data_IF_076330215137
#
_entry.id   IF_076330215137
#
_cell.length_a   1.000
_cell.length_b   1.000
_cell.length_c   1.000
_cell.angle_alpha   90.00
_cell.angle_beta   90.00
_cell.angle_gamma   90.00
#
_symmetry.space_group_name_H-M   'P 1'
#
loop_
_entity.id
_entity.type
_entity.pdbx_description
1 polymer ?
#
# COMPACT_ATOMS: atom_id res chain seq x y z
N UNK A 1 2.04 -30.57 43.45
CA UNK A 1 3.36 -30.11 42.99
C UNK A 1 3.41 -29.71 41.33
N UNK A 2 2.77 -30.76 40.80
CA UNK A 2 2.94 -30.63 39.37
C UNK A 2 2.16 -28.67 39.09
N UNK A 3 1.18 -29.25 38.84
CA UNK A 3 0.32 -28.28 38.36
C UNK A 3 1.09 -26.59 38.77
N UNK A 4 1.21 -26.57 39.84
CA UNK A 4 1.95 -24.83 39.63
C UNK A 4 3.35 -24.88 38.79
N UNK A 5 4.01 -25.86 38.82
CA UNK A 5 5.48 -25.77 38.26
C UNK A 5 5.21 -25.60 36.75
N UNK A 6 3.87 -25.96 35.76
CA UNK A 6 3.63 -26.36 34.86
C UNK A 6 3.28 -24.80 34.35
N UNK A 7 2.38 -24.13 34.94
CA UNK A 7 2.00 -23.00 35.16
C UNK A 7 2.90 -22.44 35.15
N UNK A 8 3.86 -22.14 36.24
CA UNK A 8 4.96 -21.01 36.21
C UNK A 8 5.83 -21.35 35.02
N UNK A 9 6.66 -22.37 34.02
CA UNK A 9 6.71 -22.64 33.18
C UNK A 9 6.08 -22.12 32.26
N UNK A 10 4.95 -22.31 32.29
CA UNK A 10 4.01 -21.72 30.89
C UNK A 10 4.14 -19.75 30.65
N UNK A 11 3.97 -19.35 31.96
CA UNK A 11 4.25 -17.86 32.31
C UNK A 11 5.15 -16.77 31.90
N UNK A 12 6.54 -18.22 32.47
CA UNK A 12 8.09 -17.50 32.28
C UNK A 12 7.79 -17.51 30.54
N UNK A 13 7.32 -18.73 29.92
CA UNK A 13 7.66 -18.74 28.45
C UNK A 13 6.83 -17.69 28.06
N UNK A 14 6.09 -17.83 28.21
CA UNK A 14 5.07 -16.46 27.54
C UNK A 14 6.02 -14.93 27.63
N UNK A 15 6.56 -14.39 29.01
CA UNK A 15 7.00 -13.24 29.42
C UNK A 15 7.98 -13.16 28.47
N UNK A 16 9.06 -14.51 28.17
CA UNK A 16 10.20 -14.21 27.31
C UNK A 16 9.83 -14.28 25.99
N UNK A 17 8.23 -14.83 25.43
CA UNK A 17 8.12 -14.85 24.57
C UNK A 17 7.80 -13.05 24.15
N UNK A 18 6.89 -12.35 24.77
CA UNK A 18 6.55 -11.02 24.57
C UNK A 18 7.50 -10.42 24.45
N UNK A 19 8.78 -10.42 24.96
CA UNK A 19 9.91 -9.26 25.49
C UNK A 19 10.05 -9.45 24.31
N UNK A 20 10.47 -10.81 23.39
CA UNK A 20 11.05 -10.93 22.06
C UNK A 20 10.47 -10.44 20.96
N UNK A 21 9.28 -10.38 21.09
CA UNK A 21 8.12 -9.81 20.27
C UNK A 21 7.79 -8.13 20.09
N UNK A 22 8.76 -7.62 21.29
CA UNK A 22 8.27 -6.59 21.12
C UNK A 22 9.75 -5.96 20.76
N UNK A 23 10.86 -6.29 21.20
CA UNK A 23 12.04 -6.30 20.69
C UNK A 23 12.09 -5.99 19.20
N UNK A 24 11.05 -6.45 18.11
CA UNK A 24 11.20 -6.78 16.87
C UNK A 24 10.36 -5.18 16.87
N UNK A 25 9.74 -4.55 17.43
CA UNK A 25 8.79 -3.49 16.70
C UNK A 25 10.04 -2.42 15.93
N UNK A 26 11.11 -2.02 16.35
CA UNK A 26 11.25 -1.10 15.78
C UNK A 26 11.82 -1.55 14.42
N UNK A 27 11.56 -2.56 13.68
CA UNK A 27 12.29 -3.01 12.20
C UNK A 27 10.71 -2.56 11.44
N UNK A 28 9.45 -2.39 12.12
CA UNK A 28 8.44 -1.88 11.12
C UNK A 28 8.45 -0.88 11.49
N UNK A 29 8.85 0.26 11.74
CA UNK A 29 9.25 1.49 11.24
C UNK A 29 9.65 1.44 9.63
N UNK A 30 9.24 2.66 8.97
CA UNK A 30 9.84 2.46 7.80
C UNK A 30 8.95 4.02 6.66
N UNK A 31 9.63 5.35 6.79
CA UNK A 31 9.17 6.23 6.11
C UNK A 31 10.06 6.25 4.61
N UNK A 32 9.01 6.49 3.73
CA UNK A 32 9.20 6.87 2.23
C UNK A 32 9.80 8.12 2.00
N UNK A 33 10.54 8.12 1.58
CA UNK A 33 11.86 9.56 1.21
C UNK A 33 11.18 10.64 0.49
N UNK A 34 11.12 11.66 0.70
CA UNK A 34 10.00 12.61 -0.13
C UNK A 34 9.99 12.97 -2.11
N UNK A 35 11.94 12.99 -2.00
CA UNK A 35 12.35 12.67 -3.19
C UNK A 35 11.45 11.49 -4.08
N UNK A 36 11.43 10.32 -3.38
CA UNK A 36 11.07 9.14 -3.66
C UNK A 36 9.58 9.28 -4.33
N UNK A 37 8.30 10.07 -3.15
CA UNK A 37 7.06 10.51 -3.14
C UNK A 37 6.72 11.53 -4.10
N UNK A 38 7.87 12.66 -4.70
CA UNK A 38 8.11 13.29 -5.50
C UNK A 38 8.35 12.93 -6.85
N UNK A 39 9.15 11.53 -7.03
CA UNK A 39 8.81 10.83 -8.17
C UNK A 39 7.93 10.24 -9.12
N UNK A 40 7.00 9.74 -8.12
CA UNK A 40 5.67 9.17 -7.99
C UNK A 40 4.82 9.95 -8.90
N UNK A 41 4.78 11.39 -8.87
CA UNK A 41 3.73 12.11 -8.99
C UNK A 41 4.39 12.71 -10.74
N UNK A 42 5.71 12.75 -10.86
CA UNK A 42 5.91 13.29 -12.19
C UNK A 42 7.08 12.13 -12.87
N UNK A 43 6.70 11.26 -12.90
CA UNK A 43 7.41 9.58 -14.37
C UNK A 43 6.13 10.05 -14.91
N UNK A 44 6.54 9.86 -16.37
CA UNK A 44 6.20 9.72 -17.32
C UNK A 44 4.80 9.29 -17.50
N UNK A 45 3.76 9.50 -17.84
CA UNK A 45 2.75 8.04 -18.27
C UNK A 45 3.23 7.63 -19.23
N UNK A 46 3.28 6.00 -19.27
CA UNK A 46 3.59 5.47 -20.37
C UNK A 46 2.56 5.86 -21.17
N UNK A 47 3.30 6.23 -22.21
CA UNK A 47 2.66 7.06 -23.59
C UNK A 47 1.70 5.50 -24.02
N UNK A 48 0.40 5.56 -24.07
CA UNK A 48 -0.05 4.36 -25.01
C UNK A 48 0.23 4.95 -26.60
N UNK A 49 1.11 4.98 -26.50
CA UNK A 49 1.68 4.48 -28.21
C UNK A 49 0.71 3.09 -28.63
N UNK A 50 -0.34 2.94 -28.92
CA UNK A 50 -0.41 2.03 -29.39
C UNK A 50 0.30 0.67 -30.52
N UNK A 51 0.34 -0.19 -29.35
CA UNK A 51 1.10 -0.95 -30.15
C UNK A 51 0.41 -2.04 -31.39
N UNK A 52 0.40 -0.66 -32.28
CA UNK A 52 0.59 -0.82 -33.90
C UNK A 52 1.62 -0.47 -34.53
N UNK A 53 2.62 -0.48 -33.79
CA UNK A 53 3.82 -0.23 -34.35
C UNK A 53 4.40 -1.75 -34.68
N UNK A 54 4.04 -2.36 -35.29
CA UNK A 54 4.92 -3.52 -36.28
C UNK A 54 6.04 -3.13 -36.20
N UNK A 55 6.72 -4.16 -35.83
CA UNK A 55 8.37 -4.07 -35.74
C UNK A 55 8.65 -3.46 -37.83
N UNK A 56 8.81 -2.38 -37.98
CA UNK A 56 9.30 -2.15 -39.80
C UNK A 56 9.95 -3.27 -40.07
N UNK A 57 9.78 -4.38 -40.49
CA UNK A 57 10.36 -5.19 -41.31
C UNK A 57 10.95 -4.67 -42.73
N UNK A 58 11.63 -3.49 -42.48
CA UNK A 58 12.36 -3.60 -44.20
C UNK A 58 13.13 -4.26 -44.33
N UNK A 59 12.93 -5.90 -45.05
CA UNK A 59 13.13 -5.99 -45.42
C UNK A 59 14.58 -5.12 -46.64
N UNK A 60 15.68 -5.00 -46.53
CA UNK A 60 16.54 -4.23 -47.60
C UNK A 60 15.94 -4.34 -49.19
N UNK A 61 14.95 -4.01 -50.06
CA UNK A 61 14.55 -4.04 -51.37
C UNK A 61 16.06 -2.81 -51.68
N UNK A 62 16.81 -3.81 -51.97
CA UNK A 62 17.76 -3.38 -53.16
C UNK A 62 17.54 -2.30 -54.35
N UNK A 63 17.31 -1.07 -54.05
CA UNK A 63 17.72 0.10 -55.00
C UNK A 63 17.09 1.47 -54.38
N UNK A 64 18.29 2.46 -55.13
CA UNK A 64 18.76 3.53 -54.87
C UNK A 64 18.88 4.76 -53.15
N UNK A 65 19.71 3.98 -52.70
CA UNK A 65 20.28 5.47 -51.78
C UNK A 65 21.27 6.19 -52.39
N UNK A 66 20.66 7.55 -51.93
CA UNK A 66 21.72 8.26 -52.45
C UNK A 66 23.01 8.41 -51.97
N UNK A 67 24.39 8.83 -52.19
CA UNK A 67 25.64 8.44 -51.52
C UNK A 67 26.05 9.14 -50.89
N UNK A 68 25.42 10.29 -50.00
CA UNK A 68 25.88 11.25 -49.37
C UNK A 68 25.38 11.13 -48.31
N UNK A 69 24.35 10.20 -47.20
CA UNK A 69 23.49 9.94 -46.48
C UNK A 69 24.81 9.90 -44.79
N UNK A 70 24.79 11.13 -43.83
CA UNK A 70 25.68 10.14 -42.93
C UNK A 70 25.23 8.99 -42.10
N UNK A 71 25.91 8.24 -42.18
CA UNK A 71 25.45 7.02 -40.84
C UNK A 71 25.42 7.64 -39.83
N UNK A 72 24.91 8.11 -39.14
CA UNK A 72 24.72 8.26 -37.32
C UNK A 72 24.61 6.88 -37.10
N UNK A 73 25.99 6.32 -36.14
CA UNK A 73 26.32 5.18 -35.71
C UNK A 73 26.55 6.27 -34.29
N UNK A 74 25.32 6.04 -33.64
CA UNK A 74 25.87 6.74 -32.11
C UNK A 74 26.39 5.06 -31.52
N UNK A 75 27.22 5.26 -30.30
CA UNK A 75 27.92 4.13 -29.56
C UNK A 75 26.81 3.77 -28.47
N UNK A 76 25.94 2.38 -29.49
CA UNK A 76 25.33 2.26 -28.11
C UNK A 76 25.75 1.96 -26.89
N UNK A 77 25.65 2.53 -25.63
CA UNK A 77 26.49 2.07 -24.34
C UNK A 77 25.77 1.54 -23.76
N UNK A 78 26.33 0.52 -23.31
CA UNK A 78 25.89 -0.48 -21.78
C UNK A 78 24.91 0.31 -21.02
N UNK A 79 25.01 1.39 -20.61
CA UNK A 79 24.25 2.03 -19.84
C UNK A 79 23.06 2.93 -20.25
N UNK A 80 22.83 3.15 -21.40
CA UNK A 80 21.72 3.01 -21.81
C UNK A 80 20.83 1.98 -22.22
N UNK A 81 21.51 0.54 -22.46
CA UNK A 81 20.90 -0.26 -22.69
C UNK A 81 20.32 -0.95 -20.92
N UNK A 82 21.54 -0.62 -20.26
CA UNK A 82 20.96 -1.06 -18.60
C UNK A 82 21.07 0.01 -17.53
N UNK A 83 20.44 0.59 -17.80
CA UNK A 83 20.46 2.29 -16.91
C UNK A 83 20.08 1.34 -15.04
N UNK A 84 21.06 1.24 -14.43
CA UNK A 84 21.12 0.65 -12.94
C UNK A 84 19.79 1.41 -12.22
N UNK A 85 19.76 2.86 -12.34
CA UNK A 85 18.38 2.99 -11.96
C UNK A 85 17.02 2.71 -12.35
N UNK A 86 17.02 2.01 -12.91
CA UNK A 86 15.80 1.47 -13.42
C UNK A 86 15.53 -0.21 -13.56
N UNK A 87 16.62 -0.27 -12.97
CA UNK A 87 16.69 -2.23 -12.96
C UNK A 87 16.38 -1.87 -11.30
N UNK A 88 15.14 -2.72 -10.81
CA UNK A 88 14.50 -3.65 -9.25
C UNK A 88 15.75 -4.11 -8.89
N UNK A 89 16.09 -3.69 -7.29
CA UNK A 89 16.78 -4.82 -6.79
C UNK A 89 16.13 -6.27 -6.35
N UNK A 90 15.12 -6.20 -6.45
CA UNK A 90 14.79 -7.38 -6.59
C UNK A 90 15.21 -8.76 -7.55
N UNK A 91 15.03 -7.91 -8.74
CA UNK A 91 15.08 -9.00 -10.18
C UNK A 91 16.63 -8.67 -10.57
N UNK A 92 17.80 -8.14 -9.68
CA UNK A 92 19.40 -8.29 -10.04
C UNK A 92 20.17 -9.77 -10.10
N UNK A 93 19.24 -10.88 -9.27
CA UNK A 93 19.82 -12.37 -9.57
C UNK A 93 19.32 -13.00 -11.14
N UNK A 94 17.98 -12.14 -11.65
CA UNK A 94 17.37 -12.47 -13.17
C UNK A 94 16.80 -11.35 -13.84
N UNK A 95 17.83 -10.25 -14.25
CA UNK A 95 17.45 -9.32 -14.69
C UNK A 95 16.39 -8.70 -15.69
N UNK A 96 16.37 -10.30 -17.04
CA UNK A 96 15.24 -10.61 -17.49
C UNK A 96 14.13 -10.38 -17.34
N UNK A 97 13.70 -10.49 -15.90
CA UNK A 97 12.18 -10.80 -15.43
C UNK A 97 12.43 -9.43 -15.21
N UNK A 98 13.07 -8.28 -14.95
CA UNK A 98 12.94 -7.20 -14.17
C UNK A 98 11.59 -5.95 -15.44
N UNK A 99 11.47 -6.54 -16.31
CA UNK A 99 10.78 -5.71 -17.21
C UNK A 99 10.94 -4.23 -17.69
N UNK A 100 10.91 -3.66 -18.48
CA UNK A 100 11.11 -2.11 -19.03
C UNK A 100 10.52 -1.08 -17.57
N UNK A 101 10.22 -1.65 -16.76
CA UNK A 101 9.69 -0.04 -15.47
C UNK A 101 10.80 0.03 -14.64
N UNK A 102 10.38 1.26 -14.46
CA UNK A 102 11.78 1.57 -13.79
C UNK A 102 11.64 1.08 -12.12
N UNK A 103 12.28 1.01 -11.51
CA UNK A 103 12.25 0.55 -10.03
C UNK A 103 11.45 2.20 -9.04
N UNK A 104 10.65 1.18 -8.52
CA UNK A 104 9.82 2.17 -7.65
C UNK A 104 8.87 2.35 -8.83
N UNK A 105 7.95 2.06 -9.51
CA UNK A 105 7.21 1.89 -10.77
C UNK A 105 5.83 2.92 -10.42
N UNK A 106 5.69 3.78 -11.56
CA UNK A 106 4.71 4.90 -11.46
C UNK A 106 3.27 4.32 -12.17
N UNK A 107 3.53 3.08 -12.63
CA UNK A 107 2.22 2.53 -13.72
C UNK A 107 1.01 2.18 -12.36
N UNK A 108 0.22 3.05 -12.79
CA UNK A 108 -1.18 3.22 -12.08
C UNK A 108 -1.68 2.09 -12.73
N UNK A 109 -2.57 1.31 -11.98
CA UNK A 109 -3.11 0.06 -12.13
C UNK A 109 -4.57 0.62 -13.43
N UNK A 110 -4.51 -0.38 -14.95
CA UNK A 110 -5.60 0.12 -15.69
C UNK A 110 -6.68 1.16 -15.11
N UNK A 111 -6.91 1.99 -15.74
CA UNK A 111 -7.92 3.26 -15.83
C UNK A 111 -7.92 3.97 -14.71
N UNK A 112 -6.59 4.29 -13.93
CA UNK A 112 -6.26 5.13 -12.68
C UNK A 112 -6.07 6.50 -13.43
N UNK A 113 -6.23 7.59 -13.27
CA UNK A 113 -5.90 8.54 -13.41
C UNK A 113 -5.15 9.39 -12.55
N UNK A 114 -3.97 10.29 -12.40
CA UNK A 114 -3.15 10.43 -11.68
C UNK A 114 -4.28 12.19 -10.96
N UNK A 115 -4.62 11.93 -9.46
CA UNK A 115 -5.44 13.23 -9.09
C UNK A 115 -4.52 13.88 -7.91
N UNK A 116 -4.68 15.15 -8.34
CA UNK A 116 -4.34 16.11 -7.21
C UNK A 116 -5.08 16.46 -6.09
N UNK A 117 -5.25 15.99 -4.99
CA UNK A 117 -6.06 15.76 -3.80
C UNK A 117 -7.01 17.25 -3.85
N UNK A 118 -6.22 18.18 -3.87
CA UNK A 118 -7.26 19.66 -3.85
C UNK A 118 -7.96 20.03 -5.39
N UNK A 119 -7.62 18.94 -6.42
CA UNK A 119 -8.93 19.29 -7.60
C UNK A 119 -10.14 18.14 -6.97
N UNK A 120 -9.38 16.84 -6.45
CA UNK A 120 -10.94 16.07 -5.52
C UNK A 120 -11.83 16.95 -4.81
N UNK A 121 -11.19 17.63 -4.10
CA UNK A 121 -11.99 18.41 -3.11
C UNK A 121 -12.64 19.96 -3.44
N UNK A 122 -12.46 20.20 -4.60
CA UNK A 122 -12.99 20.94 -5.74
C UNK A 122 -14.34 20.76 -6.17
N UNK A 123 -14.46 18.92 -6.42
CA UNK A 123 -15.78 18.34 -7.38
C UNK A 123 -16.96 18.47 -6.14
N UNK A 124 -17.79 18.89 -6.28
CA UNK A 124 -18.93 18.64 -5.15
C UNK A 124 -19.70 17.46 -5.34
N UNK A 125 -18.66 16.44 -4.87
CA UNK A 125 -19.24 15.40 -4.75
C UNK A 125 -19.95 15.11 -3.01
N UNK A 126 -20.98 14.27 -2.98
CA UNK A 126 -21.17 13.89 -1.59
C UNK A 126 -20.39 12.85 -1.74
N UNK A 127 -19.56 12.88 -0.37
CA UNK A 127 -18.55 11.39 -0.68
C UNK A 127 -19.11 10.46 0.15
N UNK A 128 -19.19 9.79 -0.75
CA UNK A 128 -19.84 8.03 -0.39
C UNK A 128 -18.92 7.20 0.58
N UNK A 129 -19.50 6.30 1.00
CA UNK A 129 -18.87 5.79 2.58
C UNK A 129 -17.93 4.37 1.50
N UNK A 130 -16.90 4.02 2.38
CA UNK A 130 -15.88 2.99 1.61
C UNK A 130 -16.76 1.59 1.36
N UNK A 131 -16.85 1.09 1.00
CA UNK A 131 -17.62 -0.38 0.30
C UNK A 131 -16.73 -1.86 0.19
N UNK A 132 -15.09 -1.09 -0.37
CA UNK A 132 -14.72 -2.35 -0.60
C UNK A 132 -12.55 -2.01 -0.53
N UNK A 133 -12.02 -2.35 -0.35
CA UNK A 133 -10.37 -2.43 0.27
C UNK A 133 -9.94 -3.47 0.00
N UNK A 134 -8.54 -3.21 -1.05
CA UNK A 134 -7.91 -4.04 -1.65
C UNK A 134 -6.33 -3.54 -1.53
N UNK A 135 -5.41 -4.47 -1.38
CA UNK A 135 -3.61 -4.74 -1.51
C UNK A 135 -3.78 -5.62 -1.81
N UNK A 136 -3.23 -5.48 -3.21
CA UNK A 136 -2.93 -6.71 -3.97
C UNK A 136 -1.58 -7.16 -4.00
N UNK A 137 -0.41 -6.36 -3.06
CA UNK A 137 0.52 -6.82 -2.74
C UNK A 137 0.93 -7.81 -1.71
N UNK A 138 -0.20 -7.70 -0.93
CA UNK A 138 -0.27 -8.90 -0.14
C UNK A 138 -1.57 -9.75 0.03
N UNK A 139 -2.38 -10.04 -1.34
CA UNK A 139 -3.72 -10.39 -1.73
C UNK A 139 -4.38 -10.27 -0.60
N UNK A 140 -4.89 -9.08 -0.42
CA UNK A 140 -6.28 -8.20 0.40
C UNK A 140 -7.08 -7.86 -0.34
N UNK A 141 -8.31 -8.34 -0.51
CA UNK A 141 -9.61 -8.12 -0.97
C UNK A 141 -10.60 -8.26 0.04
N UNK A 142 -11.23 -7.11 0.54
CA UNK A 142 -12.69 -7.29 1.61
C UNK A 142 -13.30 -5.97 1.43
N UNK A 143 -14.46 -6.47 1.67
CA UNK A 143 -15.47 -5.54 2.08
C UNK A 143 -15.46 -4.59 3.05
N UNK A 144 -15.65 -3.11 3.38
CA UNK A 144 -15.48 -2.33 4.55
C UNK A 144 -16.82 -2.19 4.98
N UNK A 145 -16.65 -1.55 6.34
CA UNK A 145 -17.93 -1.67 7.16
C UNK A 145 -17.42 -0.18 7.69
N UNK A 146 -18.69 0.27 7.68
CA UNK A 146 -18.60 1.86 8.73
C UNK A 146 -19.13 1.14 10.11
N UNK A 147 -18.03 1.52 11.23
CA UNK A 147 -17.92 0.70 12.68
C UNK A 147 -19.02 1.38 13.19
N UNK A 148 -20.31 1.21 14.10
CA UNK A 148 -21.24 1.87 14.77
C UNK A 148 -20.30 2.21 16.28
N UNK A 149 -20.94 2.83 17.45
CA UNK A 149 -20.41 3.06 18.37
C UNK A 149 -21.43 2.61 18.98
N UNK A 150 -21.03 1.03 19.89
CA UNK A 150 -21.92 0.31 21.29
C UNK A 150 -21.24 0.92 22.54
N UNK A 151 -22.27 1.09 23.39
CA UNK A 151 -22.00 1.60 24.78
C UNK A 151 -22.18 0.56 25.64
N UNK A 152 -20.90 -0.53 26.34
CA UNK A 152 -21.19 -1.67 27.23
C UNK A 152 -20.63 -0.79 28.29
N UNK A 153 -21.15 -0.73 29.04
CA UNK A 153 -21.40 -0.13 30.76
C UNK A 153 -19.93 0.85 30.69
N UNK A 154 -20.62 2.30 30.01
CA UNK A 154 -20.01 3.46 30.50
C UNK A 154 -18.69 4.17 29.48
N UNK A 155 -17.87 2.59 28.34
CA UNK A 155 -17.20 2.57 27.91
C UNK A 155 -17.54 2.40 26.38
N UNK A 156 -17.76 3.40 25.13
CA UNK A 156 -17.68 3.28 24.35
C UNK A 156 -16.87 2.58 23.26
N UNK A 157 -17.54 1.31 22.39
CA UNK A 157 -16.43 0.37 21.89
C UNK A 157 -16.91 0.03 20.14
N UNK A 158 -16.33 0.29 19.49
CA UNK A 158 -16.53 0.44 18.06
C UNK A 158 -16.71 -1.19 17.43
N UNK A 159 -18.17 -1.67 16.74
CA UNK A 159 -18.24 -2.96 16.67
C UNK A 159 -16.65 -3.60 15.89
N UNK A 160 -16.55 -5.16 15.50
CA UNK A 160 -15.92 -5.56 15.24
C UNK A 160 -16.11 -6.63 14.38
N UNK A 161 -16.21 -6.88 13.37
CA UNK A 161 -17.12 -6.97 12.34
C UNK A 161 -16.00 -8.45 12.10
N UNK A 162 -16.10 -9.44 11.67
CA UNK A 162 -15.84 -10.60 11.46
C UNK A 162 -15.05 -10.56 9.88
N UNK A 163 -13.81 -10.59 10.06
CA UNK A 163 -13.17 -11.23 8.61
C UNK A 163 -13.38 -9.79 7.74
N UNK A 164 -13.83 -8.24 8.40
CA UNK A 164 -13.86 -7.06 7.55
C UNK A 164 -12.94 -5.90 8.09
N UNK A 165 -12.65 -5.31 7.10
CA UNK A 165 -12.44 -3.77 7.44
C UNK A 165 -13.33 -2.91 8.50
N UNK A 166 -13.01 -2.65 9.54
CA UNK A 166 -13.69 -1.44 9.62
C UNK A 166 -13.17 0.37 9.70
N UNK A 167 -14.48 0.60 8.93
CA UNK A 167 -13.76 2.15 9.04
C UNK A 167 -14.40 3.00 10.29
N UNK A 168 -13.78 4.48 10.68
CA UNK A 168 -14.31 4.53 12.01
C UNK A 168 -15.03 6.00 11.55
N UNK A 169 -16.47 5.96 11.96
CA UNK A 169 -17.15 7.07 11.89
C UNK A 169 -16.80 8.45 11.93
N UNK A 170 -16.64 9.58 11.68
CA UNK A 170 -16.43 10.88 11.49
C UNK A 170 -14.75 11.21 11.46
N UNK A 171 -14.05 10.01 10.34
CA UNK A 171 -12.74 10.26 9.90
C UNK A 171 -13.02 10.54 8.77
N UNK A 172 -11.94 10.50 7.74
CA UNK A 172 -12.63 10.99 6.15
C UNK A 172 -12.27 9.76 4.91
N UNK A 173 -13.29 10.43 4.23
CA UNK A 173 -14.01 9.66 3.36
C UNK A 173 -13.13 9.30 2.36
N UNK A 174 -13.12 8.01 1.60
CA UNK A 174 -12.39 7.82 0.35
C UNK A 174 -12.70 8.98 -0.59
N UNK A 175 -11.04 9.90 -0.91
CA UNK A 175 -10.28 10.91 -1.73
C UNK A 175 -10.98 12.09 -1.11
N UNK A 176 -11.53 11.74 0.58
CA UNK A 176 -11.74 13.09 1.26
C UNK A 176 -10.23 13.83 1.51
N UNK A 177 -10.09 15.33 1.80
CA UNK A 177 -8.86 15.61 2.79
C UNK A 177 -9.33 15.21 4.28
N UNK A 178 -7.72 14.79 4.91
CA UNK A 178 -7.90 13.75 5.76
C UNK A 178 -7.70 13.05 6.09
N UNK A 179 -7.65 12.18 7.13
CA UNK A 179 -6.87 10.65 7.56
C UNK A 179 -8.29 9.68 7.53
N UNK A 180 -8.27 9.41 6.46
CA UNK A 180 -9.78 7.89 6.93
C UNK A 180 -9.04 6.86 7.41
N UNK A 181 -9.18 6.12 8.77
CA UNK A 181 -9.03 4.98 10.05
C UNK A 181 -9.45 4.08 9.39
N UNK A 182 -8.61 2.98 9.57
CA UNK A 182 -9.69 1.49 9.08
C UNK A 182 -8.56 0.67 9.49
N UNK A 183 -9.52 -0.04 10.69
CA UNK A 183 -9.18 -0.98 11.41
C UNK A 183 -9.46 -2.59 10.91
N UNK A 184 -8.66 -3.54 11.45
CA UNK A 184 -8.50 -5.01 11.13
C UNK A 184 -8.27 -5.70 11.90
N UNK A 185 -8.43 -7.31 12.34
CA UNK A 185 -8.01 -7.99 12.84
C UNK A 185 -6.53 -8.87 12.19
N UNK A 186 -5.91 -9.11 12.48
CA UNK A 186 -4.22 -9.27 12.32
C UNK A 186 -4.35 -10.87 12.70
N UNK A 187 -5.06 -11.40 13.85
CA UNK A 187 -5.67 -12.31 14.04
C UNK A 187 -6.62 -12.90 14.91
N UNK A 188 -7.20 -14.32 14.56
CA UNK A 188 -8.80 -14.62 15.60
C UNK A 188 -7.94 -15.38 17.06
N UNK A 189 -7.58 -14.92 17.87
CA UNK A 189 -7.76 -15.19 19.18
C UNK A 189 -8.90 -16.10 19.34
N UNK A 190 -9.86 -15.78 19.57
CA UNK A 190 -11.00 -16.73 19.53
C UNK A 190 -11.28 -16.89 18.56
N UNK A 191 -11.85 -18.16 18.13
CA UNK A 191 -12.72 -19.17 16.97
C UNK A 191 -13.63 -18.05 16.10
N UNK A 192 -13.25 -17.34 14.92
CA UNK A 192 -14.37 -16.63 14.02
C UNK A 192 -14.15 -15.35 14.42
N UNK A 193 -13.24 -14.46 14.73
CA UNK A 193 -13.29 -12.90 14.63
C UNK A 193 -12.30 -12.42 13.33
N UNK A 194 -11.98 -13.99 12.27
CA UNK A 194 -11.21 -13.15 11.00
C UNK A 194 -10.00 -13.09 11.61
N UNK A 195 -8.72 -12.58 10.16
CA UNK A 195 -7.50 -12.30 10.34
C UNK A 195 -7.26 -12.27 8.72
N UNK A 196 -8.32 -10.67 8.55
CA UNK A 196 -8.41 -9.97 7.51
C UNK A 196 -6.86 -9.39 7.41
N UNK A 197 -6.06 -8.69 8.68
CA UNK A 197 -5.00 -8.12 7.97
C UNK A 197 -3.79 -8.81 8.63
N UNK A 198 -3.88 -10.08 8.48
CA UNK A 198 -2.71 -10.98 9.38
C UNK A 198 -2.05 -10.88 8.18
N UNK A 199 -1.79 -10.36 7.09
CA UNK A 199 -0.48 -9.91 6.02
C UNK A 199 0.02 -8.44 5.91
N UNK A 200 -0.62 -7.69 6.88
CA UNK A 200 -0.12 -6.39 7.04
C UNK A 200 0.97 -6.34 7.43
N UNK A 201 1.80 -6.96 8.04
CA UNK A 201 2.92 -7.41 8.90
C UNK A 201 4.16 -7.01 7.65
N UNK A 202 3.78 -7.83 6.67
CA UNK A 202 4.16 -7.84 4.86
C UNK A 202 4.79 -6.82 4.44
N UNK A 203 3.87 -5.97 4.67
CA UNK A 203 3.65 -4.53 3.67
C UNK A 203 4.69 -3.59 4.07
N UNK A 204 5.47 -3.66 5.61
CA UNK A 204 6.76 -3.10 6.21
C UNK A 204 8.14 -3.79 5.32
N UNK A 205 7.85 -4.81 4.57
CA UNK A 205 9.06 -5.16 4.20
C UNK A 205 9.11 -5.14 2.40
N UNK A 206 7.70 -5.23 2.03
CA UNK A 206 7.02 -4.56 0.54
C UNK A 206 7.81 -3.54 0.73
N UNK A 207 7.30 -2.50 1.34
CA UNK A 207 7.77 -0.92 0.69
C UNK A 207 8.91 -0.35 1.07
N UNK A 208 9.62 -1.66 0.93
CA UNK A 208 11.37 -1.16 1.37
C UNK A 208 11.78 -1.36 0.02
N UNK A 209 11.03 -1.68 -0.93
CA UNK A 209 11.57 -2.56 -2.37
C UNK A 209 10.57 -2.25 -3.50
N UNK A 210 9.38 -2.51 -3.07
CA UNK A 210 8.40 -2.03 -4.16
C UNK A 210 6.88 -1.40 -3.50
N UNK A 211 6.82 -0.35 -4.37
CA UNK A 211 5.52 0.30 -4.02
C UNK A 211 4.08 -0.40 -3.51
N UNK A 212 3.58 0.05 -2.45
CA UNK A 212 2.28 -0.66 -2.00
C UNK A 212 1.17 -0.02 -2.05
N UNK A 213 0.29 -0.42 -2.91
CA UNK A 213 -0.67 0.62 -3.39
C UNK A 213 -2.12 -0.18 -2.12
N UNK A 214 -3.14 1.10 -1.97
CA UNK A 214 -4.02 0.64 -0.99
C UNK A 214 -5.17 1.07 -2.31
N UNK A 215 -6.10 -0.07 -3.00
CA UNK A 215 -7.10 0.70 -3.37
C UNK A 215 -8.52 0.79 -2.45
N UNK A 216 -9.12 1.93 -2.59
CA UNK A 216 -10.54 1.88 -1.69
C UNK A 216 -11.88 2.39 -2.51
N UNK A 217 -12.63 1.28 -2.87
CA UNK A 217 -13.81 1.64 -3.34
C UNK A 217 -14.78 2.24 -2.94
N UNK A 218 -15.98 3.14 -3.91
CA UNK A 218 -17.15 3.30 -3.08
C UNK A 218 -18.02 3.83 -4.07
N UNK A 219 -19.16 4.34 -4.33
CA UNK A 219 -20.06 4.54 -4.73
C UNK A 219 -19.75 5.74 -5.54
N UNK A 220 -18.49 6.44 -5.51
CA UNK A 220 -18.24 7.51 -5.84
C UNK A 220 -16.88 6.89 -6.98
N UNK A 221 -16.77 5.42 -7.36
CA UNK A 221 -14.99 5.23 -7.86
C UNK A 221 -14.69 4.97 -7.00
N UNK A 222 -13.43 4.24 -7.67
CA UNK A 222 -11.88 3.81 -6.48
C UNK A 222 -11.01 4.63 -6.49
N UNK A 223 -10.41 4.92 -5.18
CA UNK A 223 -9.28 5.50 -4.87
C UNK A 223 -8.03 4.87 -4.72
N UNK A 224 -6.18 5.10 -5.15
CA UNK A 224 -6.06 4.54 -5.12
C UNK A 224 -4.75 5.68 -4.15
N UNK A 225 -4.54 4.89 -2.87
CA UNK A 225 -3.42 5.10 -1.77
C UNK A 225 -2.34 4.62 -1.58
N UNK A 226 -1.14 5.39 -2.19
CA UNK A 226 0.28 5.10 -1.99
C UNK A 226 0.95 4.97 -0.82
N UNK A 227 1.14 3.65 0.21
CA UNK A 227 2.07 3.60 1.18
C UNK A 227 2.87 4.55 1.41
N UNK A 228 3.00 5.51 2.31
CA UNK A 228 3.98 6.60 2.67
C UNK A 228 5.12 6.01 4.24
N UNK A 229 4.53 5.43 4.91
CA UNK A 229 4.97 5.09 6.41
C UNK A 229 4.17 3.74 6.49
N UNK A 230 4.90 3.49 7.43
CA UNK A 230 4.59 1.97 8.53
C UNK A 230 5.32 2.46 9.75
N UNK A 231 4.78 1.82 11.12
CA UNK A 231 4.70 2.56 12.31
C UNK A 231 4.30 2.00 13.46
N UNK A 232 4.32 1.84 14.31
CA UNK A 232 3.72 0.95 15.73
C UNK A 232 3.62 2.06 16.88
N UNK A 233 2.63 1.94 17.27
CA UNK A 233 2.26 2.91 18.45
C UNK A 233 1.56 1.89 19.57
N UNK A 234 1.86 2.19 21.02
CA UNK A 234 1.15 1.51 22.36
C UNK A 234 -0.25 1.68 22.21
N UNK A 235 -1.28 0.75 22.43
CA UNK A 235 -2.99 0.57 22.64
C UNK A 235 -3.36 1.54 22.62
N UNK A 236 -2.84 2.34 23.45
CA UNK A 236 -3.15 3.61 24.74
C UNK A 236 -2.90 5.10 24.59
N UNK A 237 -1.91 5.22 23.33
CA UNK A 237 -1.26 6.08 22.97
C UNK A 237 -1.93 6.48 21.38
N UNK A 238 -2.86 5.95 20.99
CA UNK A 238 -3.02 6.19 20.00
C UNK A 238 -4.71 6.91 19.72
N UNK A 239 -4.58 8.14 18.46
CA UNK A 239 -4.79 9.30 18.38
C UNK A 239 -5.44 9.42 17.53
N UNK A 240 -6.87 9.90 16.55
CA UNK A 240 -6.95 9.69 15.22
C UNK A 240 -6.79 11.25 15.18
N UNK A 241 -5.46 11.05 14.25
CA UNK A 241 -5.23 12.79 13.58
C UNK A 241 -5.61 13.16 12.35
N UNK A 242 -5.88 14.49 12.03
CA UNK A 242 -5.94 14.20 10.98
C UNK A 242 -5.07 15.51 10.04
N UNK A 243 -5.43 15.08 8.90
CA UNK A 243 -4.19 16.07 8.15
C UNK A 243 -4.36 17.02 6.90
N UNK A 244 -3.63 17.70 6.40
CA UNK A 244 -3.82 18.40 5.38
C UNK A 244 -4.17 17.68 3.70
N UNK A 245 -3.53 16.81 3.90
CA UNK A 245 -3.41 15.92 2.60
C UNK A 245 -4.23 14.49 2.74
N UNK A 246 -4.89 14.04 1.67
CA UNK A 246 -5.83 12.41 1.50
C UNK A 246 -5.21 11.87 1.76
N UNK A 247 -5.45 10.96 3.14
CA UNK A 247 -4.25 10.06 3.43
C UNK A 247 -5.44 9.02 4.23
N UNK A 248 -4.99 7.58 4.00
CA UNK A 248 -5.50 6.57 4.89
C UNK A 248 -4.85 5.81 5.89
N UNK A 249 -5.01 5.28 7.21
CA UNK A 249 -4.42 4.69 7.96
C UNK A 249 -4.72 3.63 8.28
N UNK A 250 -4.13 2.56 7.86
CA UNK A 250 -4.70 0.72 8.05
C UNK A 250 -4.45 0.49 9.58
N UNK A 251 -5.12 -0.01 10.43
CA UNK A 251 -4.76 -0.28 11.78
C UNK A 251 -5.01 -1.58 12.55
N UNK A 252 -3.94 -2.35 12.44
CA UNK A 252 -3.82 -3.44 12.88
C UNK A 252 -2.88 -3.96 14.74
N UNK A 253 -3.88 -4.80 15.55
CA UNK A 253 -3.59 -5.27 16.80
C UNK A 253 -1.91 -6.21 16.95
N UNK A 254 -0.90 -5.25 17.30
CA UNK A 254 0.89 -6.56 17.19
C UNK A 254 1.40 -5.69 18.76
N UNK A 255 2.41 -7.01 18.67
CA UNK A 255 2.60 -8.22 18.03
C UNK A 255 1.58 -9.34 18.46
N UNK A 256 1.60 -10.69 17.98
CA UNK A 256 0.51 -11.53 18.09
C UNK A 256 0.88 -11.91 19.12
N UNK A 257 -0.60 -12.52 19.58
CA UNK A 257 -0.44 -12.98 21.16
C UNK A 257 -0.01 -11.82 22.13
N UNK A 258 0.32 -10.52 21.99
CA UNK A 258 0.72 -9.84 22.77
C UNK A 258 -0.01 -8.84 22.78
N UNK A 259 -1.15 -8.54 21.92
CA UNK A 259 -1.40 -6.84 20.98
C UNK A 259 -1.33 -6.22 22.03
N UNK A 260 -0.99 -5.55 22.70
CA UNK A 260 -0.44 -3.98 23.61
C UNK A 260 0.14 -3.22 22.84
N UNK A 261 0.02 -3.39 21.19
CA UNK A 261 0.86 -1.94 20.40
C UNK A 261 -0.01 -2.52 19.19
N UNK A 262 -0.24 -1.21 18.69
CA UNK A 262 -1.28 -1.31 16.71
C UNK A 262 -0.18 -0.88 16.14
N UNK A 263 -0.27 -1.78 14.75
CA UNK A 263 0.50 -1.53 13.44
C UNK A 263 -0.14 -0.70 13.15
N UNK A 264 0.43 0.16 12.35
CA UNK A 264 0.11 1.83 11.18
C UNK A 264 0.97 1.64 10.21
N UNK A 265 0.18 1.51 9.20
CA UNK A 265 0.43 1.44 7.46
C UNK A 265 -0.66 3.03 7.01
N UNK A 266 0.03 3.89 6.87
CA UNK A 266 -0.04 5.08 5.98
C UNK A 266 0.16 5.33 4.59
N UNK A 267 -0.95 5.23 4.46
CA UNK A 267 -0.84 5.69 2.05
C UNK A 267 -1.74 7.38 1.85
N UNK A 268 -0.97 7.96 1.21
CA UNK A 268 -1.62 9.07 0.38
C UNK A 268 -1.95 8.62 -0.37
N UNK A 269 -2.91 9.36 -0.78
CA UNK A 269 -4.08 9.52 -2.07
C UNK A 269 -2.74 9.57 -3.82
N UNK A 270 -3.23 9.14 -4.44
CA UNK A 270 -2.69 9.24 -5.94
C UNK A 270 -3.02 9.00 -7.27
N UNK A 271 -3.81 8.16 -7.15
CA UNK A 271 -4.76 8.27 -8.34
C UNK A 271 -6.67 7.76 -8.32
N UNK A 272 -7.16 8.40 -9.02
CA UNK A 272 -8.59 7.81 -9.00
C UNK A 272 -9.08 6.71 -10.30
N UNK A 273 -10.26 6.09 -9.84
CA UNK A 273 -10.60 5.67 -11.22
C UNK A 273 -11.87 5.94 -11.20
N UNK A 274 -13.06 6.42 -12.36
CA UNK A 274 -14.18 6.58 -12.11
C UNK A 274 -14.96 6.01 -12.03
N UNK A 275 -16.47 5.73 -11.53
CA UNK A 275 -17.41 4.20 -11.54
C UNK A 275 -17.88 4.22 -12.99
N UNK A 276 -17.55 2.86 -13.08
CA UNK A 276 -17.66 2.03 -14.74
C UNK A 276 -19.23 2.11 -14.81
#
# INVERSE_FOLDING_TARGET
MVLGTLLAVIGIGYLIYAEIARSQLDELVYVVSQDERTDWLTAPVPNNGSSDGEPANQTPTDGDVPPDAPIITEPVSAANLFPARWTNPRYWAEPEWAGALPYGGTDLPPDFEYVNPAEIVSRPLNRSDAETLVITAINLDTTVYDLELYDDNDQAFWESPVDIVGHIPGTALPGEIGTGWYFGHLQSPVQGEGNIFRRLPDVVDLIKNDPVDVIIGSADGEFLYRVTETGFIHRNDLTLDQTSASTVTLVASYPKLVYDHRLLVTAELLAYRAPG
#
